data_IF_795087609722
#
_entry.id   IF_795087609722
#
_cell.length_a   1.000
_cell.length_b   1.000
_cell.length_c   1.000
_cell.angle_alpha   90.00
_cell.angle_beta   90.00
_cell.angle_gamma   90.00
#
_symmetry.space_group_name_H-M   'P 1'
#
loop_
_entity.id
_entity.type
_entity.pdbx_description
1 polymer ?
#
# COMPACT_ATOMS: atom_id res chain seq x y z
N UNK A 1 24.84 30.07 28.82
CA UNK A 1 24.60 28.81 27.62
C UNK A 1 23.27 28.26 27.92
N UNK A 2 22.16 28.68 26.66
CA UNK A 2 21.04 28.15 26.52
C UNK A 2 20.70 27.90 25.53
N UNK A 3 20.64 26.41 24.44
CA UNK A 3 20.36 26.17 23.47
C UNK A 3 18.92 26.43 23.71
N UNK A 4 18.38 27.14 23.19
CA UNK A 4 16.46 27.49 22.59
C UNK A 4 16.82 26.71 21.56
N UNK A 5 16.05 25.20 22.05
CA UNK A 5 15.84 24.30 21.16
C UNK A 5 14.28 24.99 20.81
N UNK A 6 14.55 24.99 19.71
CA UNK A 6 13.30 25.87 18.72
C UNK A 6 12.51 24.30 18.31
N UNK A 7 11.15 24.35 19.10
CA UNK A 7 10.30 23.29 18.64
C UNK A 7 9.69 23.08 17.03
N UNK A 8 9.42 24.16 16.44
CA UNK A 8 9.92 24.64 14.70
C UNK A 8 10.14 23.34 13.90
N UNK A 9 11.58 23.25 14.46
CA UNK A 9 12.29 21.46 13.50
C UNK A 9 11.75 20.76 13.83
N UNK A 10 10.91 19.85 15.08
CA UNK A 10 10.39 18.94 15.48
C UNK A 10 9.27 18.80 14.91
N UNK A 11 8.58 19.97 14.11
CA UNK A 11 7.36 19.74 13.40
C UNK A 11 7.64 19.29 11.93
N UNK A 12 8.21 20.21 11.26
CA UNK A 12 9.20 20.28 9.95
C UNK A 12 9.33 18.09 9.51
N UNK A 13 10.04 17.30 10.39
CA UNK A 13 9.95 16.10 10.56
C UNK A 13 8.70 15.40 10.30
N UNK A 14 8.59 15.42 11.14
CA UNK A 14 6.93 15.09 11.17
C UNK A 14 5.96 14.87 9.94
N UNK A 15 6.33 16.07 9.40
CA UNK A 15 5.05 15.95 8.60
C UNK A 15 5.71 15.98 7.49
N UNK A 16 6.91 15.76 6.88
CA UNK A 16 7.96 15.12 5.61
C UNK A 16 8.19 13.55 6.06
N UNK A 17 8.17 12.81 6.81
CA UNK A 17 7.48 11.64 7.27
C UNK A 17 6.26 11.10 7.09
N UNK A 18 5.24 12.13 7.38
CA UNK A 18 4.21 11.63 6.93
C UNK A 18 3.54 11.71 5.71
N UNK A 19 4.19 12.55 5.10
CA UNK A 19 4.03 12.75 2.98
C UNK A 19 4.40 11.55 2.37
N UNK A 20 5.74 11.06 2.70
CA UNK A 20 6.34 9.97 2.45
C UNK A 20 5.48 8.79 2.36
N UNK A 21 5.27 8.44 3.30
CA UNK A 21 4.12 7.25 3.40
C UNK A 21 3.10 7.81 3.24
N UNK A 22 2.47 8.80 2.57
CA UNK A 22 1.57 9.09 1.88
C UNK A 22 1.49 8.50 0.40
N UNK A 23 2.77 9.10 0.07
CA UNK A 23 3.16 8.96 -1.51
C UNK A 23 3.25 6.98 -1.65
N UNK A 24 4.40 6.44 -1.01
CA UNK A 24 4.27 5.62 -0.96
C UNK A 24 2.71 4.60 -0.64
N UNK A 25 1.80 4.75 0.15
CA UNK A 25 0.49 4.34 -0.16
C UNK A 25 -0.32 4.52 -1.20
N UNK A 26 0.20 5.71 -2.02
CA UNK A 26 -1.27 6.23 -2.98
C UNK A 26 -0.17 5.68 -4.19
N UNK A 27 1.12 5.52 -4.32
CA UNK A 27 1.59 4.53 -5.29
C UNK A 27 1.48 2.82 -5.49
N UNK A 28 1.22 2.27 -3.95
CA UNK A 28 0.75 0.67 -3.89
C UNK A 28 -0.38 0.47 -4.22
N UNK A 29 -1.50 1.52 -3.98
CA UNK A 29 -2.91 1.78 -4.42
C UNK A 29 -3.08 1.61 -5.73
N UNK A 30 -2.29 2.37 -6.59
CA UNK A 30 -2.17 2.84 -8.23
C UNK A 30 -1.70 1.75 -9.02
N UNK A 31 -0.70 1.11 -8.18
CA UNK A 31 0.22 -0.44 -8.88
C UNK A 31 -1.06 -1.49 -8.79
N UNK A 32 -1.61 -1.40 -7.78
CA UNK A 32 -3.01 -2.80 -7.69
C UNK A 32 -4.20 -2.15 -8.56
N UNK A 33 -4.86 -1.17 -8.86
CA UNK A 33 -5.16 -0.99 -9.82
C UNK A 33 -5.19 -2.20 -11.16
N UNK A 34 -4.63 -1.44 -11.53
CA UNK A 34 -4.41 -2.81 -13.19
C UNK A 34 -4.35 -3.94 -12.63
N UNK A 35 -3.33 -4.52 -11.66
CA UNK A 35 -3.86 -5.96 -11.34
C UNK A 35 -4.91 -6.53 -11.17
N UNK A 36 -5.76 -5.91 -10.13
CA UNK A 36 -7.14 -6.20 -9.87
C UNK A 36 -8.08 -6.32 -11.07
N UNK A 37 -8.07 -5.11 -11.82
CA UNK A 37 -8.72 -5.52 -13.06
C UNK A 37 -8.23 -6.64 -14.05
N UNK A 38 -7.15 -6.69 -14.16
CA UNK A 38 -6.43 -8.01 -15.23
C UNK A 38 -7.05 -9.29 -14.86
N UNK A 39 -6.85 -9.18 -13.32
CA UNK A 39 -7.43 -10.74 -12.33
C UNK A 39 -8.74 -10.50 -12.49
N UNK A 40 -9.46 -9.60 -12.77
CA UNK A 40 -11.56 -9.72 -12.78
C UNK A 40 -11.60 -10.43 -14.24
N UNK A 41 -10.73 -9.59 -15.47
CA UNK A 41 -11.31 -9.82 -16.75
C UNK A 41 -10.27 -11.10 -17.00
N UNK A 42 -9.77 -11.56 -16.29
CA UNK A 42 -9.58 -13.27 -16.28
C UNK A 42 -9.96 -14.11 -15.50
N UNK A 43 -10.80 -13.69 -14.75
CA UNK A 43 -11.52 -14.69 -13.71
C UNK A 43 -13.30 -14.79 -15.06
N UNK A 44 -13.64 -13.71 -15.93
CA UNK A 44 -14.97 -13.39 -16.31
C UNK A 44 -14.23 -14.13 -17.82
N UNK A 45 -13.22 -14.19 -18.47
CA UNK A 45 -12.56 -14.56 -20.13
C UNK A 45 -12.25 -15.90 -19.68
N UNK A 46 -12.28 -16.59 -18.56
CA UNK A 46 -11.17 -18.04 -18.40
C UNK A 46 -12.44 -19.12 -17.57
N UNK A 47 -12.43 -19.93 -18.08
CA UNK A 47 -13.30 -21.10 -17.21
C UNK A 47 -12.59 -21.37 -16.16
N UNK A 48 -12.67 -21.92 -14.76
CA UNK A 48 -12.04 -22.00 -13.41
C UNK A 48 -10.84 -23.01 -13.80
N UNK A 49 -11.20 -24.20 -14.54
CA UNK A 49 -10.39 -25.00 -14.90
C UNK A 49 -8.74 -24.87 -15.62
N UNK A 50 -8.72 -23.59 -16.41
CA UNK A 50 -7.93 -23.09 -16.98
C UNK A 50 -7.54 -21.86 -16.46
N UNK A 51 -7.81 -21.51 -15.29
CA UNK A 51 -7.38 -20.72 -14.59
C UNK A 51 -6.63 -21.77 -13.40
N UNK A 52 -7.20 -22.24 -12.76
CA UNK A 52 -6.65 -23.28 -12.05
C UNK A 52 -4.83 -23.70 -12.35
N UNK A 53 -4.86 -24.14 -13.28
CA UNK A 53 -3.68 -24.72 -14.55
C UNK A 53 -2.53 -23.65 -14.95
N UNK A 54 -3.06 -22.45 -14.77
CA UNK A 54 -2.52 -21.28 -15.36
C UNK A 54 -1.28 -20.89 -14.46
N UNK A 55 0.04 -20.78 -14.67
CA UNK A 55 0.81 -19.93 -13.60
C UNK A 55 1.01 -18.48 -14.00
N UNK A 56 0.34 -18.04 -15.11
CA UNK A 56 0.26 -17.10 -15.41
C UNK A 56 -0.47 -15.77 -14.03
N UNK A 57 -2.00 -16.60 -13.98
CA UNK A 57 -3.23 -16.38 -13.11
C UNK A 57 -2.46 -16.87 -11.51
N UNK A 58 -1.87 -17.45 -11.41
CA UNK A 58 -1.31 -17.88 -10.00
C UNK A 58 -0.14 -16.46 -9.53
N UNK A 59 0.84 -16.46 -10.46
CA UNK A 59 1.54 -15.41 -10.30
C UNK A 59 0.87 -13.83 -10.00
N UNK A 60 -0.23 -13.55 -10.73
CA UNK A 60 -1.01 -12.28 -10.92
C UNK A 60 -1.66 -12.88 -9.01
N UNK A 61 -2.24 -13.24 -8.28
CA UNK A 61 -2.58 -13.93 -7.40
C UNK A 61 -1.63 -13.67 -6.17
N UNK A 62 -0.21 -14.35 -6.39
CA UNK A 62 0.40 -14.15 -5.33
C UNK A 62 0.67 -12.11 -5.12
N UNK A 63 1.23 -11.77 -6.56
CA UNK A 63 1.50 -10.07 -6.48
C UNK A 63 0.28 -9.14 -6.15
N UNK A 64 -0.94 -9.57 -5.92
CA UNK A 64 -2.22 -9.10 -5.40
C UNK A 64 -2.14 -9.07 -3.96
N UNK A 65 -1.87 -10.29 -3.35
CA UNK A 65 -1.85 -10.65 -1.97
C UNK A 65 -0.64 -10.14 -1.68
N UNK A 66 0.22 -9.56 -2.24
CA UNK A 66 1.86 -8.91 -1.42
C UNK A 66 1.17 -7.39 -1.31
N UNK A 67 0.64 -6.72 -2.55
CA UNK A 67 0.76 -5.91 -2.50
C UNK A 67 -0.78 -5.27 -1.54
N UNK A 68 -2.00 -6.30 -1.46
CA UNK A 68 -2.82 -5.91 -0.19
C UNK A 68 -2.07 -5.71 0.77
N UNK A 69 -1.30 -6.68 1.39
CA UNK A 69 -0.19 -6.75 2.18
C UNK A 69 0.29 -6.09 2.99
N UNK A 70 0.90 -5.14 1.76
CA UNK A 70 2.05 -4.09 1.97
C UNK A 70 0.88 -2.91 2.13
N UNK A 71 -0.01 -2.45 1.65
CA UNK A 71 -1.23 -1.70 1.38
C UNK A 71 -1.69 -1.90 3.23
N UNK A 72 -2.18 -3.04 3.89
CA UNK A 72 -2.65 -2.76 5.37
C UNK A 72 -1.25 -2.69 6.31
N UNK A 73 -0.32 -3.00 5.85
CA UNK A 73 1.51 -2.07 6.77
C UNK A 73 1.06 -1.11 7.08
N UNK A 74 0.93 -0.69 5.67
CA UNK A 74 0.68 1.35 5.36
C UNK A 74 -0.28 1.54 6.03
N UNK A 75 -1.12 1.11 5.79
CA UNK A 75 -2.58 1.70 6.85
C UNK A 75 -2.31 1.73 8.06
N UNK A 76 -1.49 0.48 8.80
CA UNK A 76 -1.33 0.24 10.63
C UNK A 76 -0.30 1.06 10.37
N UNK A 77 0.67 1.56 9.53
CA UNK A 77 1.40 2.95 10.51
C UNK A 77 1.14 3.97 9.85
N UNK A 78 0.58 4.40 9.11
CA UNK A 78 -0.15 5.53 8.96
C UNK A 78 -1.15 5.90 10.23
N UNK A 79 -1.85 4.90 10.86
CA UNK A 79 -2.63 4.79 11.79
C UNK A 79 -1.99 5.12 13.23
N UNK A 80 -1.19 4.46 13.02
CA UNK A 80 -0.10 4.52 14.48
C UNK A 80 0.46 5.83 14.23
N UNK A 81 0.73 6.14 13.34
CA UNK A 81 1.08 7.57 13.45
C UNK A 81 0.16 9.51 13.54
N UNK A 82 -0.58 8.92 12.61
CA UNK A 82 -1.69 9.64 12.96
C UNK A 82 -2.39 10.46 14.75
N UNK A 83 -2.39 8.78 15.34
CA UNK A 83 -2.88 8.71 16.54
C UNK A 83 -4.24 8.29 16.67
N UNK A 84 -5.28 7.97 15.29
CA UNK A 84 -6.51 7.36 15.69
C UNK A 84 -6.43 5.81 15.62
N UNK A 85 -5.99 5.88 16.67
CA UNK A 85 -6.38 4.82 17.87
C UNK A 85 -7.76 4.50 17.94
N UNK A 86 -8.28 3.99 17.33
CA UNK A 86 -10.20 4.00 17.65
C UNK A 86 -9.92 2.60 18.99
#
# INVERSE_FOLDING_TARGET
>A
MTTRSDPSRKRSCRTRSSVSLLEEYSEARRRLSPLRVKRTVLQVEKHRSELADSAEYATFQDRTAELEADIDELEVAFDRKLGYER
#
